data_IF_393651564876
#
_entry.id   IF_393651564876
#
_cell.length_a   1.000
_cell.length_b   1.000
_cell.length_c   1.000
_cell.angle_alpha   90.00
_cell.angle_beta   90.00
_cell.angle_gamma   90.00
#
_symmetry.space_group_name_H-M   'P 1'
#
loop_
_entity.id
_entity.type
_entity.pdbx_description
1 polymer ?
#
# COMPACT_ATOMS: atom_id res chain seq x y z
N UNK A 1 -23.88 2.77 -14.85
CA UNK A 1 -23.35 2.46 -13.30
C UNK A 1 -22.61 3.89 -13.37
N UNK A 2 -22.59 4.40 -12.25
CA UNK A 2 -21.73 5.52 -11.64
C UNK A 2 -20.16 5.85 -12.27
N UNK A 3 -19.39 6.37 -12.65
CA UNK A 3 -18.07 7.00 -12.85
C UNK A 3 -18.02 7.11 -11.27
N UNK A 4 -16.28 6.48 -10.71
CA UNK A 4 -16.16 6.40 -9.58
C UNK A 4 -14.67 7.43 -9.59
N UNK A 5 -14.02 8.39 -9.06
CA UNK A 5 -13.54 9.33 -9.09
C UNK A 5 -12.57 9.48 -8.10
N UNK A 6 -11.23 9.61 -7.73
CA UNK A 6 -10.30 10.29 -6.92
C UNK A 6 -10.29 11.72 -6.83
N UNK A 7 -10.76 12.46 -5.90
CA UNK A 7 -10.76 14.03 -6.06
C UNK A 7 -9.17 14.23 -4.81
N UNK A 8 -8.45 13.47 -4.21
CA UNK A 8 -7.54 13.48 -3.65
C UNK A 8 -6.98 12.20 -2.87
N UNK A 9 -5.56 12.24 -2.91
CA UNK A 9 -4.85 11.29 -2.25
C UNK A 9 -3.55 11.69 -0.99
N UNK A 10 -3.61 11.27 0.02
CA UNK A 10 -2.71 11.57 1.01
C UNK A 10 -2.43 10.36 1.83
N UNK A 11 -1.09 10.72 2.38
CA UNK A 11 -0.30 9.83 2.87
C UNK A 11 0.58 10.16 4.03
N UNK A 12 0.38 9.68 5.31
CA UNK A 12 2.04 9.97 6.39
C UNK A 12 2.99 9.68 6.34
N UNK A 13 4.33 10.09 6.64
CA UNK A 13 5.43 9.57 6.37
C UNK A 13 5.35 8.44 6.77
N UNK A 14 6.28 7.57 6.55
CA UNK A 14 6.58 5.84 6.93
C UNK A 14 7.59 5.87 8.18
N UNK A 15 7.04 5.47 9.08
CA UNK A 15 8.07 5.64 10.31
C UNK A 15 8.82 4.20 10.30
N UNK A 16 9.68 3.73 11.14
CA UNK A 16 10.39 2.47 11.47
C UNK A 16 9.49 1.81 12.57
N UNK A 17 9.50 0.88 12.57
CA UNK A 17 9.11 -0.02 13.87
C UNK A 17 8.87 -0.05 14.88
N UNK A 18 10.54 -0.21 14.66
CA UNK A 18 10.81 -0.18 16.02
C UNK A 18 12.56 0.82 16.10
N UNK A 19 11.81 1.80 17.32
CA UNK A 19 12.31 3.06 17.42
C UNK A 19 12.64 4.30 16.68
N UNK A 20 11.30 4.21 15.84
CA UNK A 20 11.05 5.39 14.68
C UNK A 20 10.04 6.14 15.17
N UNK A 21 9.78 6.95 14.53
CA UNK A 21 9.26 8.93 14.72
C UNK A 21 7.83 8.46 15.07
N UNK A 22 7.03 7.41 15.28
CA UNK A 22 5.74 6.84 15.14
C UNK A 22 5.60 6.23 16.47
N UNK A 23 6.70 6.22 17.31
CA UNK A 23 7.20 4.91 18.89
C UNK A 23 6.17 5.31 19.79
N UNK A 24 5.78 6.92 19.91
CA UNK A 24 4.64 7.50 20.94
C UNK A 24 3.53 7.92 20.42
N UNK A 25 2.92 7.70 19.16
CA UNK A 25 1.86 7.85 18.38
C UNK A 25 1.03 7.15 17.79
N UNK A 26 -0.08 6.80 18.43
CA UNK A 26 -1.16 5.90 18.57
C UNK A 26 -1.32 5.41 16.72
N UNK A 27 -1.58 4.60 16.01
CA UNK A 27 -2.45 4.01 15.17
C UNK A 27 -3.29 5.05 14.85
N UNK A 28 -4.88 5.46 15.38
CA UNK A 28 -5.89 5.66 15.25
C UNK A 28 -5.27 7.63 15.27
N UNK A 29 -4.54 8.03 16.05
CA UNK A 29 -4.33 9.57 15.66
C UNK A 29 -3.66 9.51 14.32
N UNK A 30 -2.85 9.05 13.27
CA UNK A 30 -2.17 8.86 12.23
C UNK A 30 -3.35 8.64 10.97
N UNK A 31 -4.35 8.09 11.55
CA UNK A 31 -5.81 7.96 11.12
C UNK A 31 -6.63 9.41 10.74
N UNK A 32 -6.44 9.47 12.06
CA UNK A 32 -7.46 11.43 12.23
C UNK A 32 -6.54 12.17 11.41
N UNK A 33 -5.39 12.11 11.62
CA UNK A 33 -4.79 13.33 10.96
C UNK A 33 -5.06 14.01 9.67
N UNK A 34 -4.70 12.36 8.56
CA UNK A 34 -4.98 12.04 7.31
C UNK A 34 -6.79 12.77 7.01
N UNK A 35 -7.63 11.63 7.64
CA UNK A 35 -9.28 12.34 7.35
C UNK A 35 -9.43 13.68 7.68
N UNK A 36 -8.76 14.53 8.79
CA UNK A 36 -9.05 16.03 8.77
C UNK A 36 -8.06 16.60 7.83
N UNK A 37 -7.01 16.04 7.09
CA UNK A 37 -6.17 16.77 6.37
C UNK A 37 -7.12 16.53 5.08
N UNK A 38 -7.41 15.59 4.30
CA UNK A 38 -8.51 15.39 3.45
C UNK A 38 -9.13 16.51 3.66
N UNK A 39 -10.17 16.30 4.92
CA UNK A 39 -11.61 17.67 4.55
C UNK A 39 -11.08 18.96 4.47
N UNK A 40 -9.81 19.16 5.52
CA UNK A 40 -9.02 20.57 5.32
C UNK A 40 -8.63 20.74 3.50
N UNK A 41 -8.21 20.31 3.09
CA UNK A 41 -7.95 19.87 1.77
C UNK A 41 -8.95 20.62 0.63
N UNK A 42 -10.22 20.13 0.66
CA UNK A 42 -11.41 20.12 0.05
C UNK A 42 -12.83 20.30 0.75
N UNK A 43 -12.65 21.83 0.99
CA UNK A 43 -13.51 22.48 2.01
C UNK A 43 -15.04 22.21 1.44
N UNK A 44 -15.21 22.13 0.20
CA UNK A 44 -16.58 22.22 -0.52
C UNK A 44 -17.44 21.17 -0.25
N UNK A 45 -16.49 19.91 0.44
CA UNK A 45 -16.86 18.56 0.88
C UNK A 45 -17.52 18.99 2.40
N UNK A 46 -18.85 18.57 2.59
CA UNK A 46 -19.35 18.74 4.30
C UNK A 46 -18.95 17.11 4.14
N UNK A 47 -18.50 17.64 5.56
CA UNK A 47 -17.84 16.00 6.29
C UNK A 47 -18.91 14.95 6.76
N UNK A 48 -20.38 15.68 7.29
CA UNK A 48 -22.09 15.65 7.57
C UNK A 48 -22.46 14.34 6.42
N UNK A 49 -21.76 15.51 4.93
CA UNK A 49 -22.67 14.43 3.93
C UNK A 49 -21.72 13.42 3.26
N UNK A 50 -20.83 12.63 3.69
CA UNK A 50 -20.05 11.11 3.72
C UNK A 50 -20.87 10.34 3.84
N UNK A 51 -21.04 9.60 2.68
CA UNK A 51 -21.72 8.17 3.21
C UNK A 51 -21.21 6.95 3.91
N UNK A 52 -19.75 7.00 4.12
CA UNK A 52 -18.86 5.83 4.56
C UNK A 52 -17.70 6.62 4.52
N UNK A 53 -17.03 5.66 6.03
CA UNK A 53 -15.64 5.63 6.08
C UNK A 53 -14.84 4.24 5.70
N UNK A 54 -14.45 3.43 4.90
CA UNK A 54 -13.94 2.40 5.04
C UNK A 54 -12.26 2.80 4.69
N UNK A 55 -11.88 1.71 5.90
CA UNK A 55 -10.57 1.71 6.29
C UNK A 55 -9.99 0.58 6.56
N UNK A 56 -8.64 0.38 5.74
CA UNK A 56 -8.09 -1.24 5.70
C UNK A 56 -7.15 -1.20 7.51
N UNK A 57 -7.21 -2.12 8.17
CA UNK A 57 -6.20 -2.59 9.12
C UNK A 57 -6.21 -4.13 8.68
N UNK A 58 -4.98 -4.62 9.20
CA UNK A 58 -4.47 -6.10 9.22
C UNK A 58 -4.81 -6.78 10.32
N UNK A 59 -4.30 -5.83 11.69
CA UNK A 59 -4.30 -6.29 12.94
C UNK A 59 -4.67 -5.50 13.82
N UNK A 60 -6.32 -5.85 13.48
CA UNK A 60 -7.16 -5.38 14.44
C UNK A 60 -7.54 -6.27 16.00
N UNK A 61 -6.12 -5.94 16.68
CA UNK A 61 -6.39 -5.99 17.78
C UNK A 61 -5.32 -4.75 18.80
N UNK A 62 -5.49 -4.17 20.45
CA UNK A 62 -5.13 -3.58 20.95
C UNK A 62 -5.36 -2.47 20.45
N UNK A 63 -4.68 -0.75 20.17
CA UNK A 63 -5.27 0.07 19.65
C UNK A 63 -5.78 0.00 18.53
N UNK A 64 -5.22 -0.65 17.12
CA UNK A 64 -6.05 -1.14 15.88
C UNK A 64 -7.24 -1.82 16.14
N UNK A 65 -7.45 -2.10 17.45
CA UNK A 65 -8.76 -2.96 17.22
C UNK A 65 -10.43 -2.48 17.42
N UNK A 66 -11.42 -3.29 17.50
CA UNK A 66 -12.48 -2.22 17.78
C UNK A 66 -13.28 -1.28 16.94
N UNK A 67 -12.88 -1.66 15.73
CA UNK A 67 -13.59 -0.96 14.62
C UNK A 67 -12.59 0.44 14.27
N UNK A 68 -11.15 0.45 14.01
CA UNK A 68 -10.29 1.77 14.26
C UNK A 68 -11.07 3.15 13.01
N UNK A 69 -11.59 2.49 11.97
CA UNK A 69 -12.01 3.36 11.35
C UNK A 69 -13.18 4.37 11.74
N UNK A 70 -14.09 3.66 13.09
CA UNK A 70 -15.05 4.74 13.41
C UNK A 70 -14.27 5.24 14.57
N UNK A 71 -13.24 4.69 15.34
CA UNK A 71 -12.45 5.36 16.16
C UNK A 71 -11.26 6.54 15.45
N UNK A 72 -10.92 6.35 14.63
CA UNK A 72 -9.99 7.44 14.20
C UNK A 72 -11.14 8.49 13.49
N UNK A 73 -12.34 8.09 12.84
CA UNK A 73 -13.45 8.98 12.35
C UNK A 73 -13.66 10.11 13.60
N UNK A 74 -13.81 9.55 14.90
CA UNK A 74 -14.20 10.33 15.90
C UNK A 74 -13.13 11.16 16.38
N UNK A 75 -11.99 10.14 16.33
CA UNK A 75 -11.24 11.43 16.52
C UNK A 75 -10.70 12.50 15.67
N UNK A 76 -11.04 12.12 14.63
CA UNK A 76 -11.06 13.23 13.39
C UNK A 76 -12.61 14.65 13.72
N UNK A 77 -12.83 14.41 14.99
CA UNK A 77 -14.53 15.33 14.88
C UNK A 77 -15.63 15.22 14.06
N UNK A 78 -15.71 14.11 12.94
CA UNK A 78 -16.23 13.74 12.05
C UNK A 78 -17.72 13.44 12.16
N UNK A 79 -18.74 13.93 12.09
CA UNK A 79 -20.16 13.71 12.38
C UNK A 79 -20.19 12.61 12.38
N UNK A 80 -21.46 12.65 13.82
CA UNK A 80 -21.50 11.50 14.11
C UNK A 80 -22.64 10.48 13.52
N UNK A 81 -23.35 10.89 12.42
CA UNK A 81 -24.08 10.42 11.43
C UNK A 81 -23.32 9.86 10.57
N UNK A 82 -22.20 10.34 10.30
CA UNK A 82 -21.52 9.51 9.29
C UNK A 82 -20.95 8.36 9.54
N UNK A 83 -21.44 6.97 9.36
CA UNK A 83 -20.66 5.58 9.62
C UNK A 83 -19.04 5.02 9.68
N UNK A 84 -19.04 4.30 9.37
CA UNK A 84 -17.34 3.41 9.01
C UNK A 84 -16.98 2.13 9.52
N UNK A 85 -16.23 2.24 8.95
CA UNK A 85 -16.07 0.14 8.87
C UNK A 85 -14.68 0.13 8.76
N UNK A 86 -14.10 -1.05 9.06
CA UNK A 86 -12.68 -1.82 8.86
C UNK A 86 -12.72 -2.87 8.29
N UNK A 87 -11.76 -2.82 7.43
CA UNK A 87 -11.90 -4.24 6.31
C UNK A 87 -10.53 -4.49 6.79
N UNK A 88 -10.35 -6.24 6.52
CA UNK A 88 -8.97 -6.82 6.44
C UNK A 88 -9.11 -7.82 5.13
N UNK A 89 -8.06 -7.18 4.39
CA UNK A 89 -8.14 -8.37 3.57
C UNK A 89 -6.32 -8.45 3.66
N UNK A 90 -5.51 -8.63 4.69
CA UNK A 90 -4.36 -8.01 4.83
C UNK A 90 -3.51 -7.54 4.05
N UNK A 91 -2.73 -7.46 3.59
CA UNK A 91 -1.87 -6.46 3.00
C UNK A 91 -2.67 -5.42 1.85
N UNK A 92 -3.55 -6.32 1.06
CA UNK A 92 -4.48 -5.53 0.19
C UNK A 92 -5.31 -4.52 0.53
N UNK A 93 -5.49 -4.72 2.49
CA UNK A 93 -6.70 -4.14 3.17
C UNK A 93 -7.39 -2.76 2.44
N UNK A 94 -6.19 -1.78 2.73
CA UNK A 94 -6.49 -0.47 1.88
C UNK A 94 -7.20 -0.64 0.79
N UNK A 95 -6.59 -1.25 -0.35
CA UNK A 95 -7.05 -1.06 -1.49
C UNK A 95 -8.43 -2.14 -1.47
N UNK A 96 -8.55 -2.92 -1.01
CA UNK A 96 -10.09 -3.34 -0.71
C UNK A 96 -10.73 -2.49 -0.35
N UNK A 97 -10.65 -1.60 1.02
CA UNK A 97 -11.82 -0.16 1.06
C UNK A 97 -12.01 0.56 0.08
N UNK A 98 -11.20 0.78 -0.99
CA UNK A 98 -10.93 1.22 -2.37
C UNK A 98 -11.92 0.58 -2.92
N UNK A 99 -11.84 -0.42 -3.03
CA UNK A 99 -12.99 -1.45 -3.79
C UNK A 99 -14.14 -1.51 -3.23
N UNK A 100 -14.82 -1.51 -2.38
CA UNK A 100 -15.56 -1.34 -1.79
C UNK A 100 -16.18 -0.09 -1.52
N UNK A 101 -15.98 1.17 -1.31
CA UNK A 101 -16.45 2.49 -1.20
C UNK A 101 -16.53 2.47 -3.06
N UNK A 102 -15.62 2.10 -4.13
CA UNK A 102 -15.99 2.14 -5.41
C UNK A 102 -17.31 1.17 -5.78
N UNK A 103 -17.27 0.51 -5.51
CA UNK A 103 -18.42 -0.52 -5.55
C UNK A 103 -20.06 0.21 -5.23
N UNK A 104 -20.14 0.93 -3.70
CA UNK A 104 -21.16 1.36 -3.14
C UNK A 104 -21.25 2.69 -4.14
N UNK A 105 -20.47 3.36 -4.69
CA UNK A 105 -20.58 4.49 -5.71
C UNK A 105 -21.14 4.03 -6.84
N UNK A 106 -20.93 2.73 -7.69
CA UNK A 106 -20.96 2.22 -8.67
C UNK A 106 -22.34 2.14 -9.31
N UNK A 107 -22.74 1.12 -8.16
CA UNK A 107 -24.62 0.99 -7.88
C UNK A 107 -25.52 2.08 -7.20
N UNK A 108 -24.79 3.58 -6.92
CA UNK A 108 -25.65 4.07 -6.33
C UNK A 108 -26.10 4.31 -4.89
N UNK A 109 -25.33 3.53 -4.25
CA UNK A 109 -25.60 3.10 -2.46
C UNK A 109 -24.90 4.18 -1.56
N UNK A 110 -23.45 4.67 -2.46
CA UNK A 110 -22.84 5.95 -1.79
C UNK A 110 -22.75 7.16 -2.99
N UNK A 111 -22.21 8.21 -2.63
CA UNK A 111 -21.52 9.37 -3.58
C UNK A 111 -20.26 9.59 -3.29
N UNK A 112 -19.49 9.79 -1.69
CA UNK A 112 -18.80 10.16 -1.29
C UNK A 112 -18.52 9.65 -0.04
N UNK A 113 -16.89 8.90 -0.65
CA UNK A 113 -16.45 8.19 0.91
C UNK A 113 -15.09 8.92 0.91
N UNK A 114 -14.75 8.41 2.37
CA UNK A 114 -13.16 8.81 2.76
C UNK A 114 -13.02 6.83 2.65
N UNK A 115 -11.56 6.87 2.21
CA UNK A 115 -10.64 5.61 2.07
C UNK A 115 -9.47 5.29 2.77
N UNK A 116 -9.07 4.34 3.34
CA UNK A 116 -7.58 4.90 3.38
C UNK A 116 -7.29 2.83 4.13
N UNK A 117 -5.82 3.57 4.89
CA UNK A 117 -5.70 2.11 6.30
C UNK A 117 -4.55 2.52 6.80
N UNK A 118 -4.56 1.78 8.15
CA UNK A 118 -3.08 2.15 9.02
C UNK A 118 -2.59 0.84 8.92
N UNK A 119 -1.56 0.87 9.39
CA UNK A 119 -0.73 -0.15 10.14
C UNK A 119 0.24 0.43 10.94
N UNK A 120 0.00 0.02 12.42
CA UNK A 120 1.46 0.49 13.35
C UNK A 120 2.33 -0.80 14.29
N UNK A 121 3.02 -1.21 13.06
CA UNK A 121 3.44 -2.39 12.97
C UNK A 121 4.52 -2.46 14.35
N UNK A 122 5.03 -1.26 15.17
CA UNK A 122 5.93 -1.01 16.26
C UNK A 122 4.95 -1.37 17.74
N UNK A 123 3.70 -0.80 17.75
CA UNK A 123 2.75 -1.05 18.92
C UNK A 123 2.16 -2.41 18.30
N UNK A 124 1.47 -3.00 17.51
CA UNK A 124 0.79 -4.36 17.65
C UNK A 124 1.32 -4.72 16.58
N UNK A 125 2.31 -6.26 16.70
CA UNK A 125 3.37 -6.82 15.92
C UNK A 125 2.04 -7.72 14.99
N UNK A 126 2.92 -7.95 13.52
CA UNK A 126 1.82 -8.55 12.76
C UNK A 126 1.23 -9.74 13.16
N UNK A 127 1.99 -10.65 13.87
CA UNK A 127 1.97 -11.95 14.46
C UNK A 127 0.49 -12.13 16.05
N UNK A 128 0.60 -10.80 16.31
CA UNK A 128 0.05 -10.30 17.86
C UNK A 128 -1.71 -11.21 17.68
N UNK A 129 -1.49 -12.26 18.36
CA UNK A 129 -3.05 -12.85 18.86
C UNK A 129 -3.64 -13.76 17.59
N UNK A 130 -2.46 -14.06 16.78
CA UNK A 130 -2.52 -15.24 15.48
C UNK A 130 -2.79 -16.20 16.01
N UNK A 131 -3.82 -17.24 15.78
CA UNK A 131 -4.20 -18.01 16.25
C UNK A 131 -4.64 -19.34 15.00
N UNK A 132 -3.99 -19.60 14.15
CA UNK A 132 -4.32 -20.61 13.27
C UNK A 132 -4.75 -21.72 13.23
N UNK A 133 -6.38 -22.18 12.52
CA UNK A 133 -7.32 -23.40 13.12
C UNK A 133 -6.01 -24.93 13.01
N UNK A 134 -5.88 -25.55 13.55
CA UNK A 134 -4.94 -26.82 13.20
C UNK A 134 -5.12 -27.53 12.53
N UNK A 135 -6.02 -27.75 11.30
CA UNK A 135 -7.32 -28.33 10.45
C UNK A 135 -6.23 -27.73 8.80
N UNK A 136 -5.60 -26.59 9.13
CA UNK A 136 -5.15 -25.75 8.16
C UNK A 136 -3.96 -26.31 7.28
N UNK A 137 -3.51 -27.25 8.25
CA UNK A 137 -2.19 -28.16 8.05
C UNK A 137 -2.40 -29.40 6.90
N UNK A 138 -3.61 -29.56 7.04
CA UNK A 138 -4.14 -30.40 5.59
C UNK A 138 -4.36 -29.93 4.66
N UNK A 139 -4.49 -28.65 4.05
CA UNK A 139 -4.99 -28.25 2.96
C UNK A 139 -3.72 -27.40 2.32
N UNK A 140 -3.00 -26.63 3.41
CA UNK A 140 -1.95 -25.37 3.33
C UNK A 140 -0.72 -26.02 3.81
N UNK A 141 0.79 -26.06 3.44
CA UNK A 141 1.62 -26.18 3.96
C UNK A 141 1.74 -24.75 5.42
N UNK A 142 2.60 -25.12 6.09
CA UNK A 142 2.66 -24.36 7.34
C UNK A 142 3.68 -23.18 6.63
N UNK A 143 4.36 -24.00 5.78
CA UNK A 143 5.43 -22.67 5.23
C UNK A 143 4.48 -21.32 4.90
N UNK A 144 3.27 -21.74 4.66
CA UNK A 144 2.00 -20.33 3.67
C UNK A 144 2.09 -19.15 4.91
N UNK A 145 1.96 -19.80 5.68
CA UNK A 145 1.89 -18.72 6.76
C UNK A 145 2.97 -17.86 7.14
N UNK A 146 4.30 -18.30 6.53
CA UNK A 146 5.84 -17.38 6.58
C UNK A 146 6.25 -16.69 5.69
N UNK A 147 5.69 -15.82 4.95
CA UNK A 147 5.71 -14.84 3.94
C UNK A 147 7.34 -14.46 3.37
N UNK A 148 8.44 -14.80 4.26
CA UNK A 148 9.36 -14.53 3.45
C UNK A 148 9.78 -16.45 2.71
N UNK A 149 9.78 -17.43 3.69
CA UNK A 149 9.38 -18.65 2.74
C UNK A 149 8.68 -18.89 1.63
N UNK A 150 7.47 -18.13 1.63
CA UNK A 150 6.70 -18.02 -0.02
C UNK A 150 7.40 -17.74 -0.85
N UNK A 151 8.51 -16.33 -0.62
CA UNK A 151 9.06 -15.43 -1.09
C UNK A 151 10.58 -16.17 -1.43
N UNK A 152 10.91 -16.96 -0.69
CA UNK A 152 12.20 -18.22 -0.92
C UNK A 152 11.62 -19.06 -1.92
N UNK A 153 10.70 -20.07 -1.70
CA UNK A 153 9.95 -20.49 -2.70
C UNK A 153 10.14 -20.15 -4.52
N UNK A 154 9.15 -18.72 -4.64
CA UNK A 154 9.13 -18.16 -5.64
C UNK A 154 10.61 -18.01 -6.41
N UNK A 155 11.54 -17.47 -5.51
CA UNK A 155 13.27 -17.22 -6.09
C UNK A 155 13.44 -18.64 -6.54
N UNK A 156 13.07 -19.65 -6.33
CA UNK A 156 13.76 -21.24 -6.45
C UNK A 156 13.21 -21.38 -7.71
N UNK A 157 11.58 -21.39 -7.64
CA UNK A 157 11.39 -21.34 -8.81
C UNK A 157 11.24 -20.44 -9.93
N UNK A 158 11.44 -19.65 -9.82
CA UNK A 158 11.99 -18.84 -10.94
C UNK A 158 13.28 -18.21 -11.27
N UNK A 159 13.81 -18.67 -10.97
CA UNK A 159 15.66 -18.91 -10.43
C UNK A 159 16.23 -17.50 -10.31
N UNK A 160 15.57 -16.85 -9.57
CA UNK A 160 16.14 -15.06 -8.74
C UNK A 160 17.12 -15.54 -7.88
N UNK A 161 18.35 -14.84 -8.34
CA UNK A 161 19.39 -15.16 -7.89
C UNK A 161 19.31 -13.94 -6.41
N UNK A 162 20.32 -14.22 -5.69
CA UNK A 162 20.38 -13.43 -4.69
C UNK A 162 21.00 -12.12 -5.00
N UNK A 163 22.22 -11.82 -6.13
CA UNK A 163 22.72 -10.79 -6.81
C UNK A 163 21.74 -10.14 -7.58
N UNK A 164 20.40 -10.65 -8.21
CA UNK A 164 19.37 -10.05 -8.90
C UNK A 164 18.25 -9.38 -7.25
N UNK A 165 17.93 -9.53 -6.58
CA UNK A 165 17.49 -9.36 -5.20
C UNK A 165 17.97 -8.14 -4.33
N UNK A 166 19.51 -8.41 -4.19
CA UNK A 166 20.39 -6.88 -4.05
C UNK A 166 20.42 -5.63 -4.81
N UNK A 167 20.70 -6.10 -6.24
CA UNK A 167 20.54 -4.91 -7.02
C UNK A 167 19.07 -4.63 -7.22
N UNK A 168 17.75 -4.82 -7.13
CA UNK A 168 16.28 -4.47 -6.90
C UNK A 168 16.67 -3.68 -5.52
N UNK A 169 16.77 -4.17 -4.56
CA UNK A 169 17.04 -3.95 -3.57
C UNK A 169 17.36 -2.28 -3.36
N UNK A 170 18.85 -2.50 -3.90
CA UNK A 170 19.54 -0.89 -3.98
C UNK A 170 19.00 0.10 -4.78
N UNK A 171 18.05 -0.89 -5.80
CA UNK A 171 17.49 0.20 -6.71
C UNK A 171 16.36 1.13 -6.32
N UNK A 172 15.74 0.42 -5.58
CA UNK A 172 14.80 0.69 -4.64
C UNK A 172 14.82 2.25 -3.61
N UNK A 173 16.22 1.81 -2.89
CA UNK A 173 16.40 3.29 -2.66
C UNK A 173 17.31 4.12 -2.90
N UNK A 174 17.48 3.90 -3.83
CA UNK A 174 17.82 5.13 -4.18
C UNK A 174 17.13 6.30 -5.31
N UNK A 175 15.85 5.46 -5.94
CA UNK A 175 14.85 5.93 -6.12
C UNK A 175 13.83 6.28 -5.23
N UNK A 176 14.06 6.33 -4.37
CA UNK A 176 13.27 6.59 -3.03
C UNK A 176 14.46 8.14 -2.31
N UNK A 177 15.65 7.23 -2.44
CA UNK A 177 16.20 8.45 -1.81
C UNK A 177 16.08 10.34 -2.86
N UNK A 178 16.24 9.85 -4.41
CA UNK A 178 16.49 10.57 -5.30
C UNK A 178 14.74 11.19 -5.42
N UNK A 179 13.33 10.62 -5.21
CA UNK A 179 12.43 11.20 -5.18
C UNK A 179 11.98 11.88 -4.06
N UNK A 180 12.69 11.59 -3.19
CA UNK A 180 12.75 12.53 -1.77
C UNK A 180 13.39 14.03 -1.88
N UNK A 181 14.62 13.95 -2.70
CA UNK A 181 15.21 14.90 -2.80
C UNK A 181 14.70 15.73 -3.74
N UNK A 182 14.12 14.73 -4.95
CA UNK A 182 13.77 16.28 -6.28
C UNK A 182 12.46 16.81 -5.44
N UNK A 183 11.60 16.43 -4.11
CA UNK A 183 10.52 16.87 -3.64
C UNK A 183 9.06 15.92 -4.22
N UNK A 184 8.98 14.84 -4.97
CA UNK A 184 8.40 14.10 -5.77
C UNK A 184 7.36 13.66 -4.56
N UNK A 185 7.31 13.50 -3.43
CA UNK A 185 6.26 12.89 -2.29
C UNK A 185 6.23 14.23 -2.04
N UNK A 186 6.03 15.94 -1.78
CA UNK A 186 5.67 16.88 -1.26
C UNK A 186 4.51 16.89 -1.04
N UNK A 187 3.33 16.46 -2.66
CA UNK A 187 1.99 16.68 -2.71
C UNK A 187 1.21 15.43 -1.79
N UNK A 188 1.98 14.48 -1.59
CA UNK A 188 1.39 13.01 -1.31
C UNK A 188 1.21 13.10 0.50
N UNK A 189 2.93 13.23 1.04
CA UNK A 189 3.12 13.24 2.46
C UNK A 189 2.53 14.84 3.13
N UNK A 190 1.13 14.40 3.94
CA UNK A 190 0.92 15.63 4.86
C UNK A 190 2.18 15.32 6.60
N UNK A 191 3.12 16.30 6.50
CA UNK A 191 3.59 16.36 7.65
C UNK A 191 2.61 15.97 8.91
N UNK A 192 3.50 15.21 9.71
CA UNK A 192 3.03 14.11 10.72
C UNK A 192 4.23 14.60 11.96
N UNK A 193 3.65 14.94 13.05
CA UNK A 193 4.64 14.95 14.47
C UNK A 193 4.80 13.78 14.87
N UNK A 194 5.91 13.48 15.14
CA UNK A 194 6.66 12.10 15.91
C UNK A 194 7.56 12.30 16.39
N UNK A 195 8.55 11.51 17.33
CA UNK A 195 9.46 11.21 18.16
C UNK A 195 10.93 10.74 17.65
N UNK A 196 11.92 12.07 17.81
CA UNK A 196 13.04 12.06 17.50
C UNK A 196 13.60 10.88 18.76
N UNK A 197 14.99 10.18 18.26
CA UNK A 197 16.05 9.20 19.22
C UNK A 197 16.24 9.28 20.89
N UNK A 198 15.94 11.10 20.63
CA UNK A 198 16.03 11.32 21.95
C UNK A 198 14.56 11.80 23.17
N UNK A 199 13.71 11.88 22.23
CA UNK A 199 12.19 11.64 22.52
C UNK A 199 11.74 12.97 22.58
N UNK A 200 12.01 14.44 22.15
CA UNK A 200 11.49 15.17 21.41
C UNK A 200 11.02 15.10 20.28
N UNK A 201 9.61 16.10 20.58
CA UNK A 201 8.49 16.03 19.58
C UNK A 201 9.58 16.96 18.08
N UNK A 202 9.06 15.73 17.29
CA UNK A 202 9.64 17.04 16.11
C UNK A 202 8.49 16.37 14.67
N UNK A 203 8.49 17.80 13.32
CA UNK A 203 7.82 17.34 12.74
C UNK A 203 8.25 16.92 11.45
N UNK A 204 7.72 15.24 10.89
CA UNK A 204 8.33 14.59 9.81
C UNK A 204 7.73 15.09 8.33
N UNK A 205 8.53 14.86 7.42
CA UNK A 205 7.89 15.52 6.43
C UNK A 205 8.20 14.67 5.45
N UNK A 206 9.00 13.13 5.28
CA UNK A 206 10.12 12.39 4.48
C UNK A 206 9.89 11.45 5.46
N UNK A 207 10.45 10.17 4.54
CA UNK A 207 9.81 8.56 4.81
C UNK A 207 11.38 8.32 5.29
N UNK A 208 11.37 8.26 6.97
CA UNK A 208 12.02 7.63 7.55
C UNK A 208 12.86 5.97 7.61
N UNK A 209 12.21 4.96 6.98
CA UNK A 209 12.88 3.98 6.41
C UNK A 209 13.42 3.61 5.06
N UNK A 210 13.54 5.18 4.17
CA UNK A 210 15.08 4.96 3.46
C UNK A 210 16.34 5.02 4.35
N UNK A 211 17.28 3.74 3.26
CA UNK A 211 18.87 3.85 4.07
C UNK A 211 19.13 4.23 2.65
N UNK A 212 20.25 5.52 3.31
CA UNK A 212 20.79 6.65 2.09
C UNK A 212 22.05 5.99 2.07
N UNK A 213 22.85 4.94 3.00
CA UNK A 213 23.87 4.19 2.86
C UNK A 213 23.98 3.03 2.21
N UNK A 214 22.71 2.53 1.53
CA UNK A 214 22.93 1.09 1.04
C UNK A 214 23.62 1.05 -0.31
N UNK A 215 24.65 0.22 0.16
CA UNK A 215 25.32 -0.53 -0.45
C UNK A 215 25.47 -1.85 -2.24
N UNK A 216 26.13 -1.91 -2.56
CA UNK A 216 26.17 -3.64 -2.81
C UNK A 216 26.64 -4.39 -2.02
N UNK A 217 28.02 -4.14 -1.88
CA UNK A 217 28.76 -4.33 -0.47
C UNK A 217 27.85 -4.59 0.52
N UNK A 218 27.20 -3.66 1.80
CA UNK A 218 26.20 -4.18 2.34
C UNK A 218 25.24 -4.76 2.10
N UNK A 219 24.39 -4.86 1.31
CA UNK A 219 23.64 -6.21 1.18
C UNK A 219 23.66 -7.35 0.85
N UNK A 220 24.83 -7.64 -0.04
CA UNK A 220 25.98 -8.61 0.30
C UNK A 220 26.63 -9.23 1.13
N UNK A 221 26.95 -8.48 2.23
CA UNK A 221 27.08 -9.13 3.93
C UNK A 221 26.05 -9.54 4.59
N UNK A 222 24.81 -9.16 3.74
CA UNK A 222 23.81 -9.81 4.84
C UNK A 222 23.30 -11.44 4.78
N UNK A 223 23.01 -11.60 5.75
CA UNK A 223 22.53 -13.43 6.35
C UNK A 223 21.16 -13.11 5.46
N UNK A 224 20.86 -14.30 4.82
CA UNK A 224 19.29 -15.11 4.78
C UNK A 224 18.91 -14.54 6.19
N UNK A 225 17.38 -14.29 5.84
CA UNK A 225 16.79 -13.79 7.16
C UNK A 225 15.68 -15.32 7.59
N UNK A 226 15.26 -15.84 6.47
CA UNK A 226 13.82 -17.00 6.38
C UNK A 226 14.42 -18.21 6.41
N UNK A 227 15.67 -18.61 5.69
CA UNK A 227 15.89 -20.12 5.34
C UNK A 227 17.30 -19.61 6.02
N UNK A 228 18.33 -20.17 7.16
CA UNK A 228 19.40 -20.34 7.50
C UNK A 228 20.69 -20.98 6.59
N UNK A 229 20.25 -22.10 5.70
CA UNK A 229 21.21 -22.94 5.09
C UNK A 229 21.10 -22.93 3.55
N UNK A 230 19.64 -22.88 3.17
CA UNK A 230 19.97 -22.50 1.48
C UNK A 230 19.06 -21.42 0.94
N UNK A 231 18.54 -19.95 2.04
CA UNK A 231 18.12 -19.15 1.88
C UNK A 231 19.03 -18.03 0.62
N UNK A 232 17.97 -17.34 0.57
CA UNK A 232 18.49 -15.80 -0.48
C UNK A 232 18.20 -14.49 -0.19
N UNK A 233 16.87 -14.64 0.45
CA UNK A 233 16.00 -13.40 1.38
C UNK A 233 16.43 -13.32 2.00
N UNK A 234 16.56 -11.81 2.46
CA UNK A 234 17.76 -10.95 3.95
C UNK A 234 16.67 -10.07 3.92
N UNK A 235 17.30 -9.02 5.28
CA UNK A 235 16.40 -8.40 5.73
C UNK A 235 16.65 -7.01 4.70
N UNK A 236 17.48 -6.90 3.93
CA UNK A 236 17.70 -5.58 3.19
C UNK A 236 16.95 -5.99 1.88
N UNK A 237 17.02 -7.09 1.34
CA UNK A 237 15.45 -7.84 -0.23
C UNK A 237 14.10 -7.84 0.27
N UNK A 238 14.01 -7.82 1.51
CA UNK A 238 12.44 -7.54 2.04
C UNK A 238 12.26 -6.04 2.10
N UNK A 239 10.74 -5.70 2.25
CA UNK A 239 9.90 -4.56 2.58
C UNK A 239 9.97 -4.60 4.07
N UNK A 240 10.87 -3.18 4.61
CA UNK A 240 10.84 -2.79 6.47
C UNK A 240 9.46 -2.82 6.94
N UNK A 241 9.09 -3.54 8.10
CA UNK A 241 8.40 -3.34 9.52
C UNK A 241 8.14 -1.86 9.59
N UNK A 242 7.19 -1.25 9.35
CA UNK A 242 6.57 0.12 9.38
C UNK A 242 5.60 0.41 10.18
N UNK A 243 5.58 1.78 10.15
CA UNK A 243 4.22 2.25 10.56
C UNK A 243 4.00 3.83 9.91
N UNK A 244 2.55 3.57 9.47
CA UNK A 244 1.73 4.63 8.48
C UNK A 244 0.42 4.46 8.14
N UNK A 245 -0.38 5.42 7.85
CA UNK A 245 -1.63 5.36 7.18
C UNK A 245 -1.64 5.91 5.91
N UNK A 246 -2.34 5.86 4.96
CA UNK A 246 -2.94 6.66 4.04
C UNK A 246 -4.34 6.95 3.37
N UNK A 247 -4.85 7.99 3.06
CA UNK A 247 -6.48 7.64 3.10
C UNK A 247 -6.53 8.77 1.43
N UNK A 248 -7.50 8.69 0.94
CA UNK A 248 -8.47 9.27 -0.22
C UNK A 248 -9.56 9.95 0.21
N UNK A 249 -9.96 10.82 -0.69
CA UNK A 249 -11.81 10.82 -0.72
C UNK A 249 -11.90 10.74 -2.27
N UNK A 250 -12.84 9.91 -1.94
CA UNK A 250 -13.35 9.08 -3.62
C UNK A 250 -15.17 9.47 -3.54
N UNK A 251 -15.38 9.88 -4.80
CA UNK A 251 -17.14 9.97 -4.54
C UNK A 251 -17.26 9.94 -6.42
N UNK A 252 -18.68 9.84 -6.34
CA UNK A 252 -18.97 9.61 -7.99
C UNK A 252 -18.95 10.77 -8.83
N UNK A 253 -18.49 10.45 -10.23
CA UNK A 253 -18.26 11.98 -11.08
C UNK A 253 -19.07 12.88 -11.03
N UNK A 254 -20.79 12.45 -10.92
CA UNK A 254 -21.83 13.33 -10.64
C UNK A 254 -21.78 14.10 -9.79
N UNK A 255 -20.55 13.88 -8.42
CA UNK A 255 -20.99 14.38 -6.90
C UNK A 255 -19.88 15.19 -7.02
N UNK A 256 -18.59 14.74 -7.39
CA UNK A 256 -17.57 16.02 -7.90
C UNK A 256 -18.22 17.19 -8.81
N UNK A 257 -18.43 16.46 -9.97
CA UNK A 257 -19.36 18.12 -10.89
C UNK A 257 -19.87 18.93 -10.16
N UNK A 258 -20.77 18.84 -9.44
CA UNK A 258 -21.71 18.97 -8.11
C UNK A 258 -21.75 20.29 -7.40
N UNK A 259 -19.92 19.41 -6.84
CA UNK A 259 -19.31 20.35 -5.61
C UNK A 259 -18.31 21.38 -6.30
N UNK A 260 -18.14 20.88 -7.61
CA UNK A 260 -17.11 21.80 -8.14
C UNK A 260 -15.71 21.04 -8.15
N UNK A 261 -15.41 19.98 -8.12
CA UNK A 261 -14.23 19.48 -7.56
C UNK A 261 -13.76 19.30 -8.97
N UNK A 262 -12.13 19.19 -8.96
CA UNK A 262 -11.46 18.41 -10.38
C UNK A 262 -10.68 17.38 -9.71
N UNK A 263 -11.33 16.47 -10.77
CA UNK A 263 -11.13 15.23 -10.24
C UNK A 263 -9.69 14.68 -10.84
N UNK A 264 -9.01 13.71 -10.03
CA UNK A 264 -7.63 13.53 -10.48
C UNK A 264 -7.53 11.77 -11.57
N UNK A 265 -8.22 11.12 -11.27
CA UNK A 265 -9.02 9.88 -12.49
C UNK A 265 -9.62 9.36 -11.34
N UNK A 266 -10.11 8.49 -13.11
CA UNK A 266 -11.16 7.44 -12.82
C UNK A 266 -10.51 6.35 -11.99
N UNK A 267 -11.57 5.32 -11.44
CA UNK A 267 -11.09 3.89 -11.50
C UNK A 267 -11.78 3.47 -12.56
N UNK A 268 -10.52 2.65 -13.27
CA UNK A 268 -11.36 2.29 -14.63
C UNK A 268 -11.54 0.60 -14.38
N UNK A 269 -10.53 -0.06 -14.11
CA UNK A 269 -11.17 -1.55 -13.42
C UNK A 269 -10.68 -1.81 -11.91
N UNK A 270 -11.03 -2.78 -11.46
CA UNK A 270 -10.82 -3.61 -9.90
C UNK A 270 -10.89 -5.06 -10.05
N UNK A 271 -10.13 -5.74 -9.39
CA UNK A 271 -9.99 -7.10 -9.56
C UNK A 271 -9.44 -7.85 -8.12
N UNK A 272 -9.65 -8.98 -7.89
CA UNK A 272 -9.17 -9.20 -6.82
C UNK A 272 -8.82 -11.47 -7.65
N UNK A 273 -7.87 -11.64 -6.92
CA UNK A 273 -7.69 -13.05 -7.42
C UNK A 273 -7.19 -13.77 -6.39
N UNK A 274 -7.12 -15.74 -5.83
CA UNK A 274 -6.84 -16.66 -5.10
C UNK A 274 -5.24 -16.81 -6.06
N UNK A 275 -4.80 -17.11 -5.63
CA UNK A 275 -3.08 -17.93 -5.92
C UNK A 275 -2.91 -19.34 -4.90
N UNK A 276 -1.92 -20.02 -4.87
CA UNK A 276 -1.35 -20.80 -4.48
C UNK A 276 -0.54 -20.02 -3.04
N UNK A 277 -1.60 -20.63 -1.54
CA UNK A 277 -0.61 -19.53 -0.56
C UNK A 277 0.97 -20.25 -0.19
N UNK A 278 1.13 -20.74 -1.06
CA UNK A 278 2.90 -21.19 -1.09
C UNK A 278 3.53 -20.41 -2.08
N UNK A 279 3.14 -19.92 -2.47
CA UNK A 279 3.84 -18.63 -3.10
C UNK A 279 3.06 -17.49 -3.01
N UNK A 280 2.39 -17.39 -2.79
CA UNK A 280 1.39 -16.04 -2.56
C UNK A 280 1.88 -14.67 -2.56
N UNK A 281 3.18 -14.29 -3.11
CA UNK A 281 3.56 -13.49 -3.55
C UNK A 281 3.26 -13.03 -5.25
N UNK A 282 2.64 -14.44 -5.84
CA UNK A 282 2.41 -13.90 -7.27
C UNK A 282 1.37 -13.58 -7.19
N UNK A 283 0.54 -13.33 -6.32
CA UNK A 283 -0.96 -13.04 -6.82
C UNK A 283 -1.04 -11.63 -7.36
N UNK A 284 0.01 -10.71 -7.49
CA UNK A 284 0.12 -10.09 -8.55
C UNK A 284 -0.76 -9.82 -9.81
N UNK A 285 0.70 -10.61 -10.29
CA UNK A 285 0.36 -11.65 -11.58
C UNK A 285 -1.33 -11.58 -11.86
N UNK A 286 -1.93 -13.27 -11.27
CA UNK A 286 -3.35 -13.12 -11.71
C UNK A 286 -4.07 -11.87 -11.83
N UNK A 287 -3.69 -11.16 -10.67
CA UNK A 287 -4.69 -9.88 -10.65
C UNK A 287 -4.95 -8.61 -11.74
N UNK A 288 -3.55 -8.31 -12.12
CA UNK A 288 -3.39 -7.45 -13.23
C UNK A 288 -4.20 -7.78 -14.64
N UNK A 289 -3.56 -8.94 -14.65
CA UNK A 289 -4.22 -9.51 -15.95
C UNK A 289 -5.60 -9.50 -15.98
N UNK A 290 -6.24 -10.08 -14.93
CA UNK A 290 -7.99 -9.77 -14.46
C UNK A 290 -8.63 -8.10 -14.51
N UNK A 291 -7.58 -7.58 -13.92
CA UNK A 291 -8.12 -6.01 -13.86
C UNK A 291 -7.87 -5.67 -15.26
N UNK A 292 -6.92 -5.74 -16.29
CA UNK A 292 -6.68 -5.05 -17.66
C UNK A 292 -8.01 -5.90 -18.73
N UNK A 293 -7.98 -7.18 -18.16
CA UNK A 293 -9.41 -7.40 -19.05
C UNK A 293 -10.31 -6.91 -19.04
N UNK A 294 -10.91 -6.19 -17.35
CA UNK A 294 -11.79 -5.78 -17.27
C UNK A 294 -12.05 -4.20 -17.58
N UNK A 295 -10.92 -3.92 -17.85
CA UNK A 295 -10.24 -2.60 -18.46
C UNK A 295 -10.59 -2.33 -19.81
N UNK A 296 -10.54 -3.57 -20.47
CA UNK A 296 -10.57 -3.76 -21.82
C UNK A 296 -9.35 -3.18 -22.64
N UNK A 297 -8.09 -3.68 -21.33
CA UNK A 297 -6.25 -2.86 -21.86
C UNK A 297 -5.52 -4.05 -22.33
N UNK A 298 -4.74 -4.16 -22.88
CA UNK A 298 -3.45 -4.80 -22.70
C UNK A 298 -2.09 -3.98 -21.95
N UNK A 299 -1.34 -5.13 -21.78
CA UNK A 299 -0.03 -4.79 -20.24
C UNK A 299 0.35 -3.33 -21.29
N UNK A 300 0.88 -2.99 -22.48
CA UNK A 300 1.43 -2.00 -22.85
C UNK A 300 0.86 -0.81 -23.24
N UNK A 301 -0.57 -0.69 -22.55
CA UNK A 301 -1.26 0.16 -22.67
C UNK A 301 -1.36 1.23 -21.46
N UNK A 302 -0.38 0.32 -20.22
CA UNK A 302 0.05 0.94 -18.96
C UNK A 302 1.38 1.78 -19.06
N UNK A 303 0.87 3.21 -18.88
CA UNK A 303 2.27 3.69 -18.38
C UNK A 303 2.73 4.06 -17.30
N UNK A 304 2.39 3.58 -16.29
CA UNK A 304 3.18 3.50 -14.80
C UNK A 304 2.25 1.98 -14.15
N UNK A 305 3.82 1.51 -13.94
CA UNK A 305 3.05 0.58 -12.69
C UNK A 305 3.79 0.49 -10.98
N UNK A 306 2.63 1.02 -10.29
CA UNK A 306 3.08 0.31 -8.64
C UNK A 306 3.37 -0.62 -8.04
N UNK A 307 3.59 -1.48 -8.02
CA UNK A 307 3.52 -3.42 -7.56
C UNK A 307 4.37 -3.15 -6.56
N UNK A 308 3.59 -3.46 -5.38
CA UNK A 308 3.85 -3.50 -3.73
C UNK A 308 5.45 -4.48 -4.00
N UNK A 309 6.23 -4.29 -3.34
CA UNK A 309 7.77 -5.07 -2.89
C UNK A 309 7.85 -5.65 -1.55
N UNK A 310 6.85 -6.54 -1.16
CA UNK A 310 7.11 -7.31 -0.31
C UNK A 310 8.53 -7.94 -0.01
N UNK A 311 8.79 -8.86 -1.29
CA UNK A 311 9.91 -8.80 -1.15
C UNK A 311 10.45 -9.00 -2.42
N UNK A 312 11.86 -8.67 -2.74
CA UNK A 312 12.67 -8.31 -4.19
C UNK A 312 12.67 -9.66 -4.74
N UNK A 313 12.30 -11.11 -3.92
CA UNK A 313 12.21 -12.03 -4.75
C UNK A 313 10.93 -12.83 -4.89
N UNK A 314 10.00 -11.98 -4.82
CA UNK A 314 8.73 -12.22 -4.88
C UNK A 314 8.45 -10.88 -6.38
N UNK A 315 8.72 -9.89 -6.17
CA UNK A 315 9.02 -8.59 -7.05
C UNK A 315 8.75 -8.99 -8.41
N UNK A 316 9.89 -9.59 -8.38
CA UNK A 316 10.84 -9.49 -10.06
C UNK A 316 10.19 -10.87 -10.57
N UNK A 317 9.64 -11.81 -10.50
CA UNK A 317 8.90 -13.07 -10.83
C UNK A 317 7.74 -12.59 -11.76
N UNK A 318 6.60 -11.60 -10.69
CA UNK A 318 5.80 -10.66 -11.35
C UNK A 318 6.29 -9.95 -12.17
N UNK A 319 7.16 -8.98 -11.81
CA UNK A 319 8.11 -8.36 -13.56
C UNK A 319 7.82 -8.72 -14.24
N UNK A 320 8.71 -10.11 -14.51
CA UNK A 320 8.93 -11.30 -15.53
C UNK A 320 7.77 -11.54 -15.99
N UNK A 321 6.54 -11.82 -15.68
CA UNK A 321 6.02 -13.12 -15.95
C UNK A 321 4.27 -11.90 -16.36
N UNK A 322 4.63 -10.83 -16.23
CA UNK A 322 3.59 -9.38 -16.65
C UNK A 322 4.75 -8.94 -17.92
N UNK A 323 5.78 -9.62 -18.08
CA UNK A 323 6.71 -8.72 -19.52
C UNK A 323 6.73 -6.91 -19.38
N UNK A 324 7.29 -6.88 -18.31
CA UNK A 324 7.80 -5.79 -17.88
C UNK A 324 9.20 -5.34 -17.33
N UNK A 325 9.84 -6.46 -18.00
CA UNK A 325 11.46 -6.50 -17.88
C UNK A 325 11.90 -5.57 -18.16
N UNK A 326 12.12 -5.41 -19.37
CA UNK A 326 12.78 -4.15 -20.34
C UNK A 326 12.32 -3.03 -19.86
N UNK A 327 11.16 -3.21 -19.40
CA UNK A 327 10.16 -1.64 -18.94
C UNK A 327 10.28 -0.89 -17.68
N UNK A 328 11.09 -1.74 -16.53
CA UNK A 328 11.89 -1.86 -15.41
C UNK A 328 12.14 -0.74 -14.58
N UNK A 329 12.81 0.49 -15.39
CA UNK A 329 13.47 1.33 -15.30
C UNK A 329 12.11 2.45 -15.40
N UNK A 330 11.63 3.01 -16.53
CA UNK A 330 10.55 3.76 -17.15
C UNK A 330 9.04 3.59 -16.72
N UNK A 331 8.56 2.18 -16.53
CA UNK A 331 7.55 2.22 -15.97
C UNK A 331 7.61 1.64 -14.27
N UNK A 332 7.71 1.29 -14.04
CA UNK A 332 7.81 0.11 -12.67
C UNK A 332 8.35 0.79 -11.34
N UNK A 333 7.67 1.33 -10.23
CA UNK A 333 7.77 1.82 -9.13
C UNK A 333 9.27 3.17 -9.31
N UNK A 334 8.39 3.87 -9.86
CA UNK A 334 9.50 5.04 -10.36
C UNK A 334 10.06 5.49 -9.06
N UNK A 335 9.53 6.05 -7.54
CA UNK A 335 10.00 6.64 -6.38
C UNK A 335 10.52 5.94 -5.78
N UNK A 336 10.98 4.49 -5.68
CA UNK A 336 10.93 3.61 -5.28
C UNK A 336 10.00 2.78 -4.96
N UNK A 337 9.62 1.71 -3.82
CA UNK A 337 8.69 0.85 -3.63
C UNK A 337 8.73 0.57 -1.67
N UNK A 338 8.43 -0.46 -1.66
CA UNK A 338 8.61 -1.04 0.03
C UNK A 338 9.50 -1.28 0.50
N UNK A 339 10.31 -1.65 -0.66
CA UNK A 339 11.84 -1.95 0.24
C UNK A 339 12.45 -1.19 1.23
N UNK A 340 12.27 0.18 -0.01
CA UNK A 340 12.68 1.81 0.89
C UNK A 340 11.83 2.31 1.41
N UNK A 341 10.07 2.19 1.12
CA UNK A 341 9.51 3.23 2.11
C UNK A 341 8.86 2.74 3.02
N UNK A 342 8.59 1.01 3.09
CA UNK A 342 8.55 0.16 3.91
C UNK A 342 6.91 0.18 3.50
N UNK A 343 6.19 -1.44 4.27
CA UNK A 343 5.06 -1.88 4.42
C UNK A 343 3.99 -2.10 5.18
N UNK A 344 3.45 -0.98 5.63
CA UNK A 344 2.47 -0.89 6.88
C UNK A 344 1.36 -1.69 6.04
N UNK A 345 0.81 -2.74 6.52
CA UNK A 345 0.17 -3.54 5.96
C UNK A 345 -1.06 -3.40 5.40
N UNK A 346 -1.91 -2.81 6.80
CA UNK A 346 -3.28 -2.06 6.31
C UNK A 346 -3.24 -0.47 5.51
N UNK A 347 -2.21 0.29 5.79
CA UNK A 347 -2.08 1.02 4.62
C UNK A 347 -1.60 0.94 3.27
N UNK A 348 -0.55 -0.02 2.99
CA UNK A 348 0.34 0.05 1.63
C UNK A 348 -0.73 0.01 -0.01
N UNK A 349 -2.15 -0.45 0.35
CA UNK A 349 -2.94 -0.49 -0.85
C UNK A 349 -2.98 0.98 -1.46
N UNK A 350 -3.40 1.65 -0.06
CA UNK A 350 -3.59 3.29 -0.76
C UNK A 350 -2.61 4.08 -0.70
N UNK A 351 -1.35 3.57 -0.31
CA UNK A 351 -0.05 4.23 -0.35
C UNK A 351 0.52 4.04 -1.80
N UNK A 352 0.64 3.25 -2.08
CA UNK A 352 0.80 2.67 -3.50
C UNK A 352 -0.17 3.23 -4.90
N UNK A 353 -1.16 3.09 -4.42
CA UNK A 353 -2.41 3.98 -4.91
C UNK A 353 -2.09 5.49 -5.32
N UNK A 354 -2.22 5.77 -3.69
CA UNK A 354 -1.57 7.90 -4.22
C UNK A 354 -0.09 7.90 -4.92
N UNK A 355 0.94 7.22 -4.23
CA UNK A 355 2.02 7.47 -5.13
C UNK A 355 2.01 7.06 -6.76
N UNK A 356 1.29 6.33 -7.12
CA UNK A 356 0.76 6.15 -8.88
C UNK A 356 -0.04 7.71 -8.65
N UNK A 357 -0.79 7.74 -8.75
CA UNK A 357 -1.60 9.00 -8.95
C UNK A 357 -0.49 10.34 -9.59
N UNK A 358 0.35 10.19 -8.40
CA UNK A 358 1.37 11.48 -8.38
C UNK A 358 2.11 11.37 -9.46
N UNK A 359 3.07 10.58 -9.74
CA UNK A 359 3.89 9.32 -9.89
C UNK A 359 2.64 10.17 -12.09
N UNK A 360 1.49 9.38 -12.34
CA UNK A 360 0.10 9.90 -13.55
C UNK A 360 0.58 11.37 -14.25
N UNK A 361 0.74 12.22 -12.73
CA UNK A 361 0.12 13.68 -13.17
C UNK A 361 1.47 14.60 -13.62
N UNK A 362 2.91 13.65 -12.57
CA UNK A 362 4.08 14.41 -13.30
C UNK A 362 4.07 13.92 -14.35
N UNK A 363 3.91 12.14 -14.99
CA UNK A 363 4.92 12.09 -16.38
C UNK A 363 3.85 12.56 -17.71
N UNK A 364 2.40 12.92 -17.32
CA UNK A 364 1.90 13.14 -17.88
C UNK A 364 1.21 11.72 -18.52
N UNK A 365 0.94 10.68 -17.82
CA UNK A 365 0.43 9.41 -18.08
C UNK A 365 -1.07 9.12 -18.06
N UNK A 366 -1.21 8.53 -18.63
CA UNK A 366 -3.03 8.07 -19.02
C UNK A 366 -3.26 7.39 -17.98
N UNK A 367 -2.59 5.97 -18.38
CA UNK A 367 -2.99 4.66 -17.37
C UNK A 367 -2.21 4.33 -16.72
N UNK A 368 -2.51 4.40 -14.83
CA UNK A 368 -1.63 3.41 -13.83
C UNK A 368 -2.15 2.08 -13.33
N UNK A 369 -1.45 1.17 -12.93
CA UNK A 369 -1.91 0.20 -12.64
C UNK A 369 -1.34 0.22 -10.98
N UNK A 370 -1.83 0.21 -10.04
CA UNK A 370 -1.65 -0.59 -9.00
C UNK A 370 -1.51 -2.25 -8.12
N UNK A 371 -0.81 -2.43 -8.28
CA UNK A 371 -1.34 -3.92 -7.45
C UNK A 371 -0.15 -5.01 -6.43
N UNK A 372 -0.32 -5.59 -6.00
CA UNK A 372 -0.01 -6.33 -4.20
C UNK A 372 -0.16 -7.65 -4.39
N UNK A 373 0.48 -8.48 -3.58
CA UNK A 373 0.62 -9.59 -3.22
C UNK A 373 -0.42 -9.60 -1.78
N UNK A 374 -0.66 -10.34 -1.19
CA UNK A 374 -1.54 -10.51 0.20
C UNK A 374 -1.29 -11.96 0.50
N UNK A 375 -1.35 -11.84 1.64
CA UNK A 375 -0.80 -13.18 2.71
C UNK A 375 -2.11 -14.18 2.23
N UNK A 376 -1.46 -15.37 2.59
CA UNK A 376 -2.58 -16.92 2.05
C UNK A 376 -2.99 -16.97 0.89
N UNK A 377 -2.22 -16.70 0.27
CA UNK A 377 -2.09 -16.74 -1.57
C UNK A 377 -3.86 -15.84 -2.15
N UNK A 378 -3.49 -14.14 -2.01
CA UNK A 378 -4.41 -13.84 -3.33
C UNK A 378 -3.53 -12.35 -3.98
N UNK A 379 -4.06 -12.04 -4.36
CA UNK A 379 -3.38 -10.48 -5.42
C UNK A 379 -4.50 -9.41 -5.34
N UNK A 380 -4.13 -8.51 -5.74
CA UNK A 380 -5.48 -7.00 -5.99
C UNK A 380 -4.47 -6.06 -6.96
N UNK A 381 -5.50 -5.62 -7.36
CA UNK A 381 -4.95 -4.51 -8.51
C UNK A 381 -6.09 -3.84 -8.52
N UNK A 382 -6.09 -2.53 -9.22
CA UNK A 382 -6.74 -1.10 -9.52
C UNK A 382 -6.07 -1.02 -10.58
N UNK A 383 -6.78 -0.62 -11.84
CA UNK A 383 -6.38 0.15 -12.65
C UNK A 383 -7.14 1.77 -12.71
N UNK A 384 -6.01 2.77 -12.61
CA UNK A 384 -6.52 3.97 -13.20
C UNK A 384 -5.67 4.77 -13.97
N UNK A 385 -7.53 5.52 -14.45
CA UNK A 385 -7.21 6.34 -15.63
C UNK A 385 -7.37 7.99 -15.45
N UNK A 386 -6.38 8.31 -15.41
CA UNK A 386 -6.38 10.47 -15.15
C UNK A 386 -7.12 11.04 -16.16
N UNK A 387 -7.81 11.96 -15.07
CA UNK A 387 -8.40 12.77 -15.56
C UNK A 387 -7.91 14.25 -16.49
#
# INVERSE_FOLDING_TARGET
MENVVIIDAVRTPMGRSKGGAFRHVRAEDLSAHLMRELLSRNPAVNAAALDDIVWGCVQQTLEQGFNIARNAALLAEIPHCVPATTVNRLCGSSMQALHDAARAIMVGDAHSCLVGGVEHMGHVPMNHGVDFHPGLGRTVAKAAGMMGLTAEMLARMHHISREQQDAFALRSHQRALHATQRGDFQREIVPTYGHDADGVLKRYDFDEVIREDTSPEGLAALKPAFDPVNGTVTAGTSSALSDGAAAMLVMSESRARELGLAPRAHIKSMAVTGCDPSIMGYGPVPASKLALKRAGLSISDIDIFELNEAFAAQTLPCIKDLGLLDQLDNKVNLNGGAIALGHPLGCSGARISTTLLNIMERRDAQFGLATMCIGLGQGIATVFERL
#
